data_IF_787583238664
#
_entry.id   IF_787583238664
#
_cell.length_a   1.000
_cell.length_b   1.000
_cell.length_c   1.000
_cell.angle_alpha   90.00
_cell.angle_beta   90.00
_cell.angle_gamma   90.00
#
_symmetry.space_group_name_H-M   'P 1'
#
loop_
_entity.id
_entity.type
_entity.pdbx_description
1 polymer ?
#
# COMPACT_ATOMS: atom_id res chain seq x y z
N UNK A 1 -8.16 12.84 -9.32
CA UNK A 1 -7.12 12.13 -8.42
C UNK A 1 -7.92 11.06 -7.84
N UNK A 2 -7.28 9.66 -7.73
CA UNK A 2 -7.34 8.60 -7.22
C UNK A 2 -6.92 7.73 -6.45
N UNK A 3 -6.98 7.35 -5.61
CA UNK A 3 -6.01 6.84 -4.78
C UNK A 3 -6.05 5.25 -4.80
N UNK A 4 -5.19 4.52 -4.71
CA UNK A 4 -4.34 3.00 -4.72
C UNK A 4 -4.24 2.45 -3.12
N UNK A 5 -5.05 1.99 -2.11
CA UNK A 5 -5.38 1.31 -1.23
C UNK A 5 -4.69 0.02 -1.25
N UNK A 6 -3.14 -0.09 -0.54
CA UNK A 6 -2.65 -1.64 -0.33
C UNK A 6 -3.21 -2.22 0.74
N UNK A 7 -3.63 -3.07 1.45
CA UNK A 7 -4.07 -3.05 2.74
C UNK A 7 -3.76 -4.44 3.11
N UNK A 8 -3.03 -4.43 4.14
CA UNK A 8 -2.88 -6.22 4.75
C UNK A 8 -3.25 -6.68 6.01
N UNK A 9 -4.19 -7.37 5.83
CA UNK A 9 -5.16 -7.92 7.29
C UNK A 9 -4.53 -8.09 8.22
N UNK A 10 -4.67 -7.94 9.50
CA UNK A 10 -4.23 -8.34 10.71
C UNK A 10 -4.15 -9.43 11.06
N UNK A 11 -3.64 -10.52 10.89
CA UNK A 11 -3.62 -12.06 11.19
C UNK A 11 -2.80 -12.95 12.56
N UNK A 12 -2.88 -13.38 13.88
CA UNK A 12 -2.42 -13.49 14.66
C UNK A 12 -1.20 -14.39 13.65
N UNK A 13 -0.14 -14.05 14.88
CA UNK A 13 0.93 -14.68 14.12
C UNK A 13 1.43 -14.63 12.38
N UNK A 14 1.33 -13.46 11.66
CA UNK A 14 1.35 -13.64 10.60
C UNK A 14 3.13 -12.48 10.35
N UNK A 15 3.82 -12.31 9.73
CA UNK A 15 4.85 -11.38 9.80
C UNK A 15 4.84 -10.18 8.90
N UNK A 16 4.77 -8.72 9.61
CA UNK A 16 5.09 -7.55 8.80
C UNK A 16 6.37 -7.18 9.05
N UNK A 17 7.00 -6.30 8.16
CA UNK A 17 8.29 -6.01 8.72
C UNK A 17 8.11 -4.43 8.15
N UNK A 18 7.69 -3.82 8.90
CA UNK A 18 7.26 -2.32 9.02
C UNK A 18 8.11 -1.50 8.33
N UNK A 19 9.84 -1.80 8.79
CA UNK A 19 10.64 -1.04 8.55
C UNK A 19 11.23 -1.41 6.84
N UNK A 20 11.13 -2.44 6.91
CA UNK A 20 11.42 -3.01 5.63
C UNK A 20 10.33 -2.15 4.49
N UNK A 21 9.03 -2.41 4.70
CA UNK A 21 8.01 -1.59 4.06
C UNK A 21 8.13 -0.11 3.72
N UNK A 22 8.53 0.23 5.06
CA UNK A 22 8.95 1.65 4.54
C UNK A 22 9.81 2.44 3.86
N UNK A 23 10.98 1.77 4.45
CA UNK A 23 12.58 1.49 3.54
C UNK A 23 12.83 1.72 2.37
N UNK A 24 12.17 0.34 2.38
CA UNK A 24 13.05 -0.43 1.09
C UNK A 24 11.46 -0.81 -0.29
N UNK A 25 10.39 -1.60 0.36
CA UNK A 25 9.40 -1.94 -0.61
C UNK A 25 8.95 -0.11 -1.14
N UNK A 26 8.12 0.49 -0.47
CA UNK A 26 7.65 1.86 -1.15
C UNK A 26 8.55 2.66 -2.04
N UNK A 27 9.73 2.94 -1.36
CA UNK A 27 10.91 3.46 -2.61
C UNK A 27 10.98 2.98 -3.62
N UNK A 28 10.68 1.47 -3.86
CA UNK A 28 11.10 0.85 -5.23
C UNK A 28 9.62 0.88 -5.91
N UNK A 29 8.65 0.79 -5.28
CA UNK A 29 6.98 1.28 -6.00
C UNK A 29 7.27 2.74 -6.61
N UNK A 30 7.74 3.80 -5.50
CA UNK A 30 7.65 5.22 -6.13
C UNK A 30 8.96 5.51 -7.17
N UNK A 31 10.08 4.59 -7.33
CA UNK A 31 10.96 5.00 -8.25
C UNK A 31 10.32 4.23 -9.56
N UNK A 32 9.55 3.12 -9.40
CA UNK A 32 9.18 2.25 -10.89
C UNK A 32 8.20 3.14 -11.66
N UNK A 33 7.36 3.96 -10.54
CA UNK A 33 6.26 4.76 -10.93
C UNK A 33 6.52 6.32 -11.49
N UNK A 34 7.71 6.70 -11.03
CA UNK A 34 7.99 7.73 -11.28
C UNK A 34 7.11 8.98 -10.76
N UNK A 35 7.01 10.06 -12.23
CA UNK A 35 6.14 10.91 -11.81
C UNK A 35 4.80 10.83 -11.93
N UNK A 36 4.21 9.32 -12.46
CA UNK A 36 2.76 9.24 -12.40
C UNK A 36 2.46 8.67 -10.81
N UNK A 37 3.14 8.50 -9.39
CA UNK A 37 3.01 8.46 -8.43
C UNK A 37 3.02 10.25 -7.69
N UNK A 38 1.64 10.71 -7.66
CA UNK A 38 2.18 11.93 -7.29
C UNK A 38 2.83 12.06 -5.84
N UNK A 39 2.04 11.12 -4.57
CA UNK A 39 2.73 10.89 -3.40
C UNK A 39 2.23 9.47 -2.78
N UNK A 40 2.36 8.94 -1.47
CA UNK A 40 2.24 7.97 -1.29
C UNK A 40 1.94 8.18 0.30
N UNK A 41 1.29 7.21 0.97
CA UNK A 41 1.44 7.35 2.58
C UNK A 41 1.52 5.89 3.07
N UNK A 42 2.39 6.13 3.65
CA UNK A 42 2.52 4.40 4.61
C UNK A 42 1.68 4.65 6.34
N UNK A 43 1.21 3.53 6.14
CA UNK A 43 0.33 3.36 7.94
C UNK A 43 0.82 1.98 8.32
N UNK A 44 0.90 2.53 9.99
CA UNK A 44 0.99 1.21 10.66
C UNK A 44 -0.18 1.12 11.77
N UNK A 45 -0.81 -0.36 11.37
CA UNK A 45 -1.77 -0.43 12.25
C UNK A 45 -1.82 0.05 14.42
N UNK A 46 -2.90 0.78 14.38
CA UNK A 46 -2.60 0.76 16.04
C UNK A 46 -3.85 0.37 17.04
N UNK A 47 -4.90 0.44 15.96
CA UNK A 47 -6.22 0.16 17.08
C UNK A 47 -7.62 -0.18 16.17
N UNK A 48 -8.15 -0.84 16.76
CA UNK A 48 -9.38 -1.42 15.77
C UNK A 48 -10.60 0.41 15.83
N UNK A 49 -11.82 -0.19 15.34
CA UNK A 49 -12.66 1.51 15.61
C UNK A 49 -13.23 1.23 16.86
N UNK A 50 -13.62 0.38 17.54
CA UNK A 50 -14.20 -0.04 19.11
C UNK A 50 -12.62 0.11 19.70
N UNK A 51 -13.01 0.63 21.24
CA UNK A 51 -12.17 0.64 22.34
C UNK A 51 -11.83 -1.02 22.77
N UNK A 52 -10.61 -1.05 22.62
CA UNK A 52 -10.00 -2.42 22.72
C UNK A 52 -10.03 -3.09 21.70
N UNK A 53 -10.19 -2.71 20.83
CA UNK A 53 -9.88 -3.82 19.24
C UNK A 53 -8.63 -3.60 18.82
N UNK A 54 -7.71 -4.45 18.21
CA UNK A 54 -7.26 -4.75 17.57
C UNK A 54 -7.16 -3.99 15.94
N UNK A 55 -5.97 -3.42 15.56
CA UNK A 55 -6.38 -2.93 13.98
C UNK A 55 -6.50 -3.94 13.22
N UNK A 56 -7.58 -3.61 12.23
CA UNK A 56 -8.24 -4.20 11.24
C UNK A 56 -6.85 -4.35 9.97
N UNK A 57 -6.23 -4.08 9.71
CA UNK A 57 -4.89 -4.07 9.04
C UNK A 57 -4.15 -3.60 9.72
N UNK A 58 -2.77 -4.45 10.01
CA UNK A 58 -0.97 -4.66 10.32
C UNK A 58 -0.58 -3.22 9.37
N UNK A 59 -0.80 -3.57 8.40
CA UNK A 59 0.17 -2.06 7.71
C UNK A 59 -1.17 -1.75 6.67
N UNK A 60 -0.64 -0.26 5.63
CA UNK A 60 -1.53 -0.16 4.85
C UNK A 60 -0.89 0.81 3.86
N UNK A 61 -0.64 1.02 2.78
CA UNK A 61 0.18 2.57 1.84
C UNK A 61 -1.43 2.64 1.18
N UNK A 62 -1.36 3.94 0.55
CA UNK A 62 -2.05 4.52 -0.20
C UNK A 62 -1.38 5.31 -1.35
N UNK A 63 -1.48 5.17 -2.32
CA UNK A 63 -0.51 5.66 -3.50
C UNK A 63 -1.66 6.88 -4.49
N UNK A 64 -1.00 7.80 -4.64
CA UNK A 64 -2.12 8.77 -5.23
C UNK A 64 -1.24 8.57 -6.80
N UNK A 65 -2.47 8.65 -7.76
CA UNK A 65 -2.04 9.18 -9.07
C UNK A 65 -3.19 9.81 -9.79
N UNK A 66 -3.01 10.22 -10.80
CA UNK A 66 -4.05 11.54 -11.57
C UNK A 66 -5.20 10.33 -12.39
N UNK A 67 -4.73 9.04 -12.63
CA UNK A 67 -6.05 8.51 -12.63
C UNK A 67 -5.49 6.96 -12.71
N UNK A 68 -6.59 6.12 -12.84
CA UNK A 68 -6.35 4.36 -12.92
C UNK A 68 -6.01 4.42 -14.10
N UNK A 69 -5.90 4.68 -15.21
CA UNK A 69 -4.82 4.44 -16.58
C UNK A 69 -3.77 5.07 -16.36
N UNK A 70 -3.04 6.33 -15.74
CA UNK A 70 -2.02 6.54 -15.60
C UNK A 70 -1.55 5.61 -14.41
N UNK A 71 -2.09 4.87 -13.18
CA UNK A 71 -1.43 4.23 -12.34
C UNK A 71 -1.31 2.80 -12.79
N UNK A 72 -2.48 2.35 -13.75
CA UNK A 72 -1.60 0.69 -14.65
C UNK A 72 -1.02 1.24 -15.71
N UNK A 73 -0.75 2.40 -16.34
CA UNK A 73 0.51 2.43 -17.42
C UNK A 73 1.69 2.67 -15.93
N UNK A 74 1.88 3.01 -15.44
CA UNK A 74 3.18 3.59 -14.58
C UNK A 74 3.51 1.68 -13.71
N UNK A 75 2.60 1.38 -12.84
CA UNK A 75 2.84 0.35 -12.18
C UNK A 75 2.58 -1.28 -13.02
N UNK A 76 1.51 -1.01 -13.95
CA UNK A 76 1.71 -2.67 -14.57
C UNK A 76 3.40 -3.18 -15.28
N UNK A 77 4.07 -2.61 -15.87
CA UNK A 77 5.52 -2.92 -16.46
C UNK A 77 5.93 -3.18 -15.19
N UNK A 78 6.23 -3.00 -14.06
CA UNK A 78 6.73 -3.36 -12.90
C UNK A 78 6.06 -4.04 -11.72
N UNK A 79 5.27 -4.81 -12.16
CA UNK A 79 4.01 -5.44 -11.23
C UNK A 79 4.62 -6.53 -10.70
N UNK A 80 4.94 -7.04 -12.06
CA UNK A 80 5.90 -8.57 -11.36
C UNK A 80 7.07 -8.53 -10.37
N UNK A 81 7.91 -7.32 -10.51
CA UNK A 81 9.05 -7.24 -9.38
C UNK A 81 8.67 -6.73 -8.62
N UNK A 82 7.82 -5.48 -8.39
CA UNK A 82 6.88 -5.14 -7.11
C UNK A 82 6.41 -6.05 -6.01
N UNK A 83 5.49 -7.15 -7.08
CA UNK A 83 5.18 -7.99 -6.54
C UNK A 83 5.86 -9.22 -5.36
N UNK A 84 6.54 -9.36 -6.31
CA UNK A 84 7.81 -10.65 -6.06
C UNK A 84 8.29 -10.09 -4.66
N UNK A 85 8.76 -8.52 -4.40
CA UNK A 85 9.26 -7.74 -3.19
C UNK A 85 8.42 -8.17 -1.67
N UNK A 86 7.02 -8.51 -2.01
CA UNK A 86 5.96 -8.66 -0.88
C UNK A 86 6.56 -9.70 0.03
N UNK A 87 6.74 -10.91 -0.21
CA UNK A 87 7.96 -11.65 0.55
C UNK A 87 8.84 -11.60 1.33
N UNK A 88 9.53 -10.54 1.11
CA UNK A 88 10.84 -9.80 2.12
C UNK A 88 10.16 -9.40 2.82
N UNK A 89 8.94 -8.94 3.67
CA UNK A 89 8.44 -8.10 4.83
C UNK A 89 7.37 -8.78 4.92
N UNK A 90 6.24 -9.89 4.42
CA UNK A 90 5.51 -10.24 4.90
C UNK A 90 5.00 -11.29 4.32
N UNK A 91 4.43 -12.99 5.04
CA UNK A 91 3.77 -13.87 4.15
C UNK A 91 2.02 -13.49 4.01
N UNK A 92 1.17 -11.87 4.30
CA UNK A 92 -0.10 -11.74 4.53
C UNK A 92 -0.25 -11.41 2.58
N UNK A 93 -1.90 -12.14 2.43
CA UNK A 93 -1.41 -11.27 0.69
C UNK A 93 -2.73 -10.22 1.36
N UNK A 94 -2.14 -9.18 0.67
CA UNK A 94 -2.87 -7.99 0.47
C UNK A 94 -4.46 -7.50 0.00
N UNK A 95 -5.24 -6.77 0.33
CA UNK A 95 -6.21 -6.35 -0.03
C UNK A 95 -6.09 -5.01 -1.38
N UNK A 96 -6.46 -4.82 -2.07
CA UNK A 96 -6.18 -3.40 -2.77
C UNK A 96 -7.67 -3.17 -2.96
N UNK A 97 -7.78 -1.64 -3.35
CA UNK A 97 -9.01 -1.23 -3.87
C UNK A 97 -8.49 0.29 -4.32
N UNK A 98 -9.16 0.17 -5.77
CA UNK A 98 -8.85 1.70 -6.18
C UNK A 98 -9.80 2.58 -6.06
N UNK A 99 -9.74 4.23 -5.82
CA UNK A 99 -10.99 4.86 -5.21
C UNK A 99 -10.70 6.41 -5.75
N UNK A 100 -11.59 6.55 -6.05
CA UNK A 100 -11.60 8.35 -6.54
C UNK A 100 -11.72 9.09 -5.18
N UNK A 101 -11.19 9.83 -5.00
CA UNK A 101 -11.06 11.27 -4.41
C UNK A 101 -12.23 12.15 -4.45
N UNK A 102 -12.82 11.76 -3.79
CA UNK A 102 -13.71 12.54 -3.90
C UNK A 102 -13.99 14.41 -3.26
N UNK A 103 -13.39 14.30 -1.76
CA UNK A 103 -13.08 15.36 -1.03
C UNK A 103 -11.50 15.22 -0.62
N UNK A 104 -10.99 16.41 -0.99
CA UNK A 104 -9.62 16.26 -0.77
C UNK A 104 -9.78 17.78 0.66
N UNK A 105 -9.46 17.94 1.63
CA UNK A 105 -8.89 18.74 2.31
C UNK A 105 -7.71 19.54 2.73
#
# INVERSE_FOLDING_TARGET
MIKVSVMYPNKSGARFDHQYYRDKHMPLVKARMGDACKYYTVDKGLAGGAPGDPATYVGMCHIFADSVEAFQKSFGPHAKEIMADIANYTDIAPVMQISEVVVEK
#
